data_IF_474766100135
#
_entry.id   IF_474766100135
#
_cell.length_a   1.000
_cell.length_b   1.000
_cell.length_c   1.000
_cell.angle_alpha   90.00
_cell.angle_beta   90.00
_cell.angle_gamma   90.00
#
_symmetry.space_group_name_H-M   'P 1'
#
loop_
_entity.id
_entity.type
_entity.pdbx_description
1 polymer ?
#
# COMPACT_ATOMS: atom_id res chain seq x y z
N UNK A 1 -9.88 -4.83 -14.41
CA UNK A 1 -9.95 -3.59 -12.69
C UNK A 1 -11.75 -3.57 -12.77
N UNK A 2 -12.34 -2.70 -13.12
CA UNK A 2 -13.41 -2.29 -12.64
C UNK A 2 -14.72 -3.34 -12.71
N UNK A 3 -14.30 -4.03 -13.55
CA UNK A 3 -15.79 -5.48 -13.28
C UNK A 3 -15.35 -6.39 -12.33
N UNK A 4 -13.89 -6.51 -11.86
CA UNK A 4 -13.32 -7.57 -10.99
C UNK A 4 -13.86 -6.83 -9.50
N UNK A 5 -13.68 -5.16 -9.13
CA UNK A 5 -14.38 -4.78 -7.85
C UNK A 5 -15.33 -4.59 -7.94
N UNK A 6 -16.45 -4.57 -8.90
CA UNK A 6 -17.58 -4.91 -9.28
C UNK A 6 -18.21 -6.22 -8.50
N UNK A 7 -17.34 -6.87 -9.00
CA UNK A 7 -17.76 -8.25 -8.34
C UNK A 7 -17.58 -8.77 -6.79
N UNK A 8 -16.81 -8.22 -6.55
CA UNK A 8 -16.35 -7.82 -4.84
C UNK A 8 -17.24 -6.74 -4.06
N UNK A 9 -17.85 -6.39 -4.49
CA UNK A 9 -19.25 -5.32 -4.22
C UNK A 9 -18.53 -3.49 -4.21
N UNK A 10 -17.34 -3.54 -5.00
CA UNK A 10 -17.36 -2.16 -4.69
C UNK A 10 -18.45 -1.44 -5.83
N UNK A 11 -18.86 0.13 -5.40
CA UNK A 11 -19.80 0.63 -5.70
C UNK A 11 -19.62 2.25 -6.85
N UNK A 12 -18.88 2.88 -5.74
CA UNK A 12 -18.19 4.32 -5.94
C UNK A 12 -16.84 4.12 -6.38
N UNK A 13 -16.50 3.76 -7.69
CA UNK A 13 -15.77 3.96 -8.39
C UNK A 13 -15.35 4.66 -8.94
N UNK A 14 -14.19 5.52 -9.04
CA UNK A 14 -13.82 6.69 -9.50
C UNK A 14 -12.33 6.34 -10.29
N UNK A 15 -12.33 6.66 -11.65
CA UNK A 15 -11.14 6.20 -12.86
C UNK A 15 -10.28 7.22 -13.06
N UNK A 16 -9.24 7.33 -12.26
CA UNK A 16 -7.76 8.26 -12.25
C UNK A 16 -7.36 7.91 -13.22
N UNK A 17 -6.64 8.68 -14.81
CA UNK A 17 -6.00 8.81 -15.99
C UNK A 17 -5.02 8.83 -15.56
N UNK A 18 -4.03 7.44 -15.77
CA UNK A 18 -2.77 7.52 -15.72
C UNK A 18 -2.12 8.86 -16.86
N UNK A 19 -1.42 9.44 -15.78
CA UNK A 19 -0.02 10.38 -15.98
C UNK A 19 1.04 9.59 -16.67
N UNK A 20 0.71 9.43 -18.14
CA UNK A 20 2.15 9.11 -19.11
C UNK A 20 3.11 10.09 -19.27
N UNK A 21 4.14 9.43 -18.77
CA UNK A 21 5.57 10.37 -19.33
C UNK A 21 6.66 9.44 -20.06
N UNK A 22 6.57 9.34 -21.07
CA UNK A 22 7.40 7.92 -21.46
C UNK A 22 9.23 7.96 -21.00
N UNK A 23 9.57 9.05 -21.04
CA UNK A 23 11.06 9.15 -20.44
C UNK A 23 10.99 8.83 -19.07
N UNK A 24 9.79 9.23 -18.47
CA UNK A 24 9.90 9.25 -16.76
C UNK A 24 8.58 8.24 -16.39
N UNK A 25 8.07 7.61 -16.90
CA UNK A 25 6.97 6.70 -15.96
C UNK A 25 7.43 6.34 -14.42
N UNK A 26 8.65 6.52 -13.68
CA UNK A 26 8.47 6.71 -12.13
C UNK A 26 7.55 7.83 -11.86
N UNK A 27 7.86 9.09 -13.04
CA UNK A 27 7.23 10.34 -12.54
C UNK A 27 5.43 10.29 -12.53
N UNK A 28 5.04 9.44 -13.88
CA UNK A 28 4.00 9.12 -14.25
C UNK A 28 3.20 8.64 -13.42
N UNK A 29 3.54 7.32 -12.78
CA UNK A 29 3.35 6.60 -11.74
C UNK A 29 3.24 7.68 -10.28
N UNK A 30 3.73 8.07 -10.10
CA UNK A 30 3.69 9.05 -8.67
C UNK A 30 2.52 9.96 -8.76
N UNK A 31 2.80 10.57 -10.49
CA UNK A 31 2.08 11.81 -10.26
C UNK A 31 0.54 11.62 -10.19
N UNK A 32 0.25 9.74 -10.93
CA UNK A 32 -1.01 9.35 -11.03
C UNK A 32 -2.08 9.36 -9.37
N UNK A 33 -0.64 8.22 -8.65
CA UNK A 33 -0.83 8.34 -7.46
C UNK A 33 -0.98 9.36 -6.29
N UNK A 34 -0.56 10.88 -6.29
CA UNK A 34 -0.95 12.08 -6.23
C UNK A 34 -2.22 12.42 -6.67
N UNK A 35 -2.68 12.12 -7.73
CA UNK A 35 -3.71 12.77 -8.31
C UNK A 35 -5.16 11.90 -7.62
N UNK A 36 -4.55 10.39 -7.69
CA UNK A 36 -5.97 9.73 -7.45
C UNK A 36 -6.10 9.72 -5.52
N UNK A 37 -5.03 10.45 -4.78
CA UNK A 37 -4.78 10.90 -3.39
C UNK A 37 -5.67 12.64 -3.20
N UNK A 38 -5.84 12.73 -4.05
CA UNK A 38 -6.50 14.05 -4.05
C UNK A 38 -8.02 14.40 -4.45
N UNK A 39 -8.51 12.79 -4.87
CA UNK A 39 -9.88 12.63 -6.08
C UNK A 39 -11.16 12.95 -4.96
N UNK A 40 -10.70 12.40 -3.41
CA UNK A 40 -11.82 12.06 -2.22
C UNK A 40 -10.97 12.26 -0.64
N UNK A 41 -12.10 12.73 0.25
CA UNK A 41 -12.00 12.38 1.35
C UNK A 41 -11.92 11.17 2.04
N UNK A 42 -10.36 10.78 3.03
CA UNK A 42 -10.63 9.62 3.67
C UNK A 42 -11.88 9.44 4.32
N UNK A 43 -13.06 8.59 4.70
CA UNK A 43 -12.19 6.43 4.05
C UNK A 43 -12.25 6.54 2.99
N UNK A 44 -11.31 5.75 1.76
CA UNK A 44 -11.07 5.41 0.67
C UNK A 44 -10.05 4.74 0.25
N UNK A 45 -10.19 3.54 -0.66
CA UNK A 45 -9.11 2.98 -1.33
C UNK A 45 -8.98 3.30 -2.81
N UNK A 46 -7.52 3.45 -2.95
CA UNK A 46 -6.23 3.29 -4.02
C UNK A 46 -6.53 1.87 -4.21
N UNK A 47 -6.68 1.83 -5.59
CA UNK A 47 -6.08 0.70 -6.35
C UNK A 47 -5.18 0.76 -7.53
N UNK A 48 -3.99 -0.08 -7.92
CA UNK A 48 -3.11 -0.06 -9.26
C UNK A 48 -4.14 -1.02 -10.06
N UNK A 49 -4.10 -0.21 -11.87
CA UNK A 49 -4.57 -1.15 -12.43
C UNK A 49 -4.44 -2.69 -12.57
N UNK A 50 -3.10 -3.28 -12.54
CA UNK A 50 -2.80 -4.31 -12.29
C UNK A 50 -3.02 -5.10 -11.19
N UNK A 51 -3.80 -4.90 -10.40
CA UNK A 51 -4.22 -5.72 -9.52
C UNK A 51 -4.95 -6.99 -9.67
N UNK A 52 -5.53 -7.80 -8.92
CA UNK A 52 -6.20 -9.19 -8.78
C UNK A 52 -6.57 -9.25 -7.91
N UNK A 53 -8.01 -9.51 -7.66
CA UNK A 53 -8.30 -10.05 -6.66
C UNK A 53 -7.76 -11.80 -5.85
N UNK A 54 -7.40 -12.09 -4.98
CA UNK A 54 -7.46 -13.52 -4.38
C UNK A 54 -8.84 -14.47 -3.69
N UNK A 55 -8.84 -13.27 -2.35
CA UNK A 55 -10.12 -13.85 -1.15
C UNK A 55 -10.17 -12.58 -0.71
N UNK A 56 -10.79 -11.99 -1.30
CA UNK A 56 -11.55 -10.78 -0.93
C UNK A 56 -12.51 -10.83 0.23
N UNK A 57 -12.53 -10.04 1.42
CA UNK A 57 -13.43 -10.31 2.52
C UNK A 57 -14.39 -9.03 2.61
N UNK A 58 -15.49 -8.62 2.36
CA UNK A 58 -15.98 -7.28 2.21
C UNK A 58 -16.07 -6.63 3.82
N UNK A 59 -15.84 -7.53 5.10
CA UNK A 59 -16.51 -6.99 6.56
C UNK A 59 -14.90 -7.80 6.79
N UNK A 60 -14.02 -6.95 7.50
CA UNK A 60 -12.98 -7.03 8.72
C UNK A 60 -12.98 -6.12 10.03
N UNK A 61 -12.34 -6.90 10.78
CA UNK A 61 -12.63 -6.17 12.14
C UNK A 61 -10.96 -5.63 12.28
N UNK A 62 -10.63 -4.95 12.50
CA UNK A 62 -9.27 -3.81 12.43
C UNK A 62 -9.26 -2.87 13.98
N UNK A 63 -8.25 -2.56 14.38
CA UNK A 63 -8.18 -1.46 15.40
C UNK A 63 -8.60 -0.34 15.22
N UNK A 64 -9.37 0.45 16.24
CA UNK A 64 -10.02 1.73 15.86
C UNK A 64 -9.34 2.94 15.58
N UNK A 65 -7.92 2.74 15.90
CA UNK A 65 -6.58 3.69 15.64
C UNK A 65 -6.07 3.63 14.33
N UNK A 66 -6.63 2.72 13.52
CA UNK A 66 -6.29 2.08 12.18
C UNK A 66 -6.25 3.15 11.10
N UNK A 67 -4.61 3.86 10.99
CA UNK A 67 -4.30 5.22 9.69
C UNK A 67 -5.05 4.21 8.60
N UNK A 68 -4.03 3.44 8.16
CA UNK A 68 -4.35 2.89 6.87
C UNK A 68 -4.43 1.34 7.07
N UNK A 69 -4.68 0.94 5.62
CA UNK A 69 -4.54 -1.11 5.59
C UNK A 69 -4.04 -1.05 3.83
N UNK A 70 -2.98 -2.08 4.01
CA UNK A 70 -2.70 -2.74 2.80
C UNK A 70 -3.31 -3.96 2.76
N UNK A 71 -4.36 -4.03 1.64
CA UNK A 71 -4.99 -5.45 1.45
C UNK A 71 -4.09 -5.85 0.13
N UNK A 72 -2.89 -5.43 -0.42
CA UNK A 72 -2.06 -6.37 -0.69
C UNK A 72 -0.66 -5.96 -0.36
N UNK A 73 -0.06 -7.20 -0.33
CA UNK A 73 1.55 -6.74 0.04
C UNK A 73 2.57 -6.88 -1.01
N UNK A 74 4.11 -6.75 -0.25
CA UNK A 74 5.05 -6.79 -1.27
C UNK A 74 6.46 -7.61 0.02
N UNK A 75 7.09 -8.73 -0.65
CA UNK A 75 8.04 -8.71 -0.10
C UNK A 75 9.28 -8.00 0.20
N UNK A 76 9.04 -6.68 -0.50
CA UNK A 76 10.08 -5.57 -0.47
C UNK A 76 9.90 -4.64 0.69
N UNK A 77 11.16 -4.14 1.27
CA UNK A 77 11.14 -3.02 2.29
C UNK A 77 11.98 -2.17 2.38
N UNK A 78 11.95 -0.91 2.88
CA UNK A 78 12.75 -0.11 3.04
C UNK A 78 13.11 -0.24 4.36
N UNK A 79 15.00 -0.11 4.37
CA UNK A 79 15.63 0.16 5.36
C UNK A 79 17.63 0.67 4.86
N UNK A 80 17.48 1.73 5.69
CA UNK A 80 18.52 2.20 5.45
C UNK A 80 19.10 3.06 4.38
N UNK A 81 18.01 3.29 3.57
CA UNK A 81 17.94 4.43 2.56
C UNK A 81 18.18 2.98 1.23
N UNK A 82 18.11 1.80 1.33
CA UNK A 82 17.64 0.73 0.37
C UNK A 82 16.77 -0.20 0.65
N UNK A 83 15.87 -0.70 -0.58
CA UNK A 83 14.75 -1.60 -0.69
C UNK A 83 15.26 -2.79 -1.13
N UNK A 84 14.99 -3.86 -0.36
CA UNK A 84 14.88 -5.17 -0.33
C UNK A 84 14.21 -6.23 0.32
N UNK A 85 14.32 -7.20 0.31
CA UNK A 85 13.63 -8.61 1.22
C UNK A 85 13.85 -7.78 2.60
N UNK A 86 12.97 -7.36 3.25
CA UNK A 86 13.44 -6.76 4.77
C UNK A 86 12.00 -5.85 5.36
N UNK A 87 11.11 -6.54 4.57
CA UNK A 87 9.75 -5.78 5.39
C UNK A 87 9.80 -6.06 7.44
N UNK A 88 9.48 -5.73 7.73
CA UNK A 88 9.24 -5.55 9.29
C UNK A 88 7.86 -5.42 9.71
N UNK A 89 7.53 -6.11 10.62
CA UNK A 89 6.06 -6.49 11.46
C UNK A 89 6.22 -6.98 12.65
N UNK A 90 5.04 -6.70 13.37
CA UNK A 90 4.44 -7.33 14.45
C UNK A 90 3.27 -7.81 14.16
N UNK A 91 3.11 -8.85 14.73
CA UNK A 91 1.56 -9.42 15.27
C UNK A 91 0.13 -8.66 16.43
N UNK A 92 -0.18 -8.12 15.45
CA UNK A 92 -1.58 -7.56 16.25
C UNK A 92 -2.30 -8.17 17.04
N UNK A 93 -2.42 -7.88 18.45
CA UNK A 93 -2.80 -8.55 19.75
C UNK A 93 -4.41 -8.68 19.32
N UNK A 94 -5.05 -9.64 19.61
CA UNK A 94 -6.89 -9.49 19.57
C UNK A 94 -7.21 -9.47 17.96
N UNK A 95 -6.16 -9.48 16.91
CA UNK A 95 -6.35 -9.22 15.31
C UNK A 95 -5.91 -10.21 14.88
N UNK A 96 -6.25 -11.58 14.79
CA UNK A 96 -5.80 -12.74 14.57
C UNK A 96 -5.58 -12.53 12.34
N UNK A 97 -4.37 -12.86 12.08
CA UNK A 97 -4.33 -12.41 10.38
C UNK A 97 -4.11 -10.96 9.95
N UNK A 98 -3.97 -9.95 11.24
CA UNK A 98 -3.60 -8.98 11.04
C UNK A 98 -2.09 -8.71 11.02
N UNK A 99 -1.76 -8.08 10.75
CA UNK A 99 -0.05 -7.48 11.10
C UNK A 99 0.32 -6.04 10.64
N UNK A 100 0.51 -5.39 11.31
CA UNK A 100 1.37 -4.23 11.47
C UNK A 100 2.88 -4.20 11.03
N UNK A 101 3.04 -3.29 9.74
CA UNK A 101 4.02 -3.26 8.87
C UNK A 101 4.73 -1.46 8.88
N UNK A 102 6.01 -1.69 8.68
CA UNK A 102 6.79 -0.63 9.26
C UNK A 102 7.71 0.02 7.93
N UNK A 103 7.89 -0.73 7.10
CA UNK A 103 8.80 -0.06 5.88
C UNK A 103 8.51 -1.24 4.66
N UNK A 104 7.07 -1.75 4.43
CA UNK A 104 6.82 -2.23 3.25
C UNK A 104 6.59 -1.24 2.31
N UNK A 105 7.30 -1.55 1.17
CA UNK A 105 7.00 -0.73 -0.40
C UNK A 105 5.96 -1.80 -0.86
N UNK A 106 5.29 -0.84 -2.23
CA UNK A 106 4.58 -1.05 -2.78
C UNK A 106 3.12 -0.37 -2.60
N UNK A 107 2.21 -0.08 -3.38
CA UNK A 107 1.01 0.88 -3.30
C UNK A 107 -0.33 0.19 -4.15
N UNK A 108 -0.20 -0.60 -4.57
CA UNK A 108 -1.23 -1.40 -5.23
C UNK A 108 -2.99 -1.43 -4.81
N UNK A 109 -2.90 -1.57 -3.66
CA UNK A 109 -3.89 -1.61 -2.72
C UNK A 109 -4.10 -1.45 -1.97
N UNK A 110 -4.43 0.20 -1.04
CA UNK A 110 -4.54 0.90 -0.02
C UNK A 110 -5.57 1.39 0.51
N UNK A 111 -6.21 0.61 1.73
CA UNK A 111 -7.50 1.38 2.03
C UNK A 111 -6.66 2.68 3.05
N UNK A 112 -6.98 3.83 2.89
CA UNK A 112 -6.79 4.94 3.44
C UNK A 112 -8.20 5.04 4.78
N UNK A 113 -7.89 5.06 5.98
CA UNK A 113 -8.86 5.73 7.46
C UNK A 113 -8.40 6.83 7.70
N UNK A 114 -7.25 7.19 7.78
CA UNK A 114 -6.75 8.55 8.45
C UNK A 114 -6.55 9.49 7.33
N UNK A 115 -7.17 10.51 7.31
CA UNK A 115 -7.11 11.97 6.17
C UNK A 115 -5.66 12.42 6.48
N UNK A 116 -4.99 12.56 7.57
CA UNK A 116 -3.88 12.75 7.70
C UNK A 116 -2.83 12.43 6.66
N UNK A 117 -2.83 11.01 7.04
CA UNK A 117 -1.84 9.55 6.56
C UNK A 117 -1.86 9.86 5.27
N UNK A 118 -3.09 10.25 4.50
CA UNK A 118 -3.26 10.44 2.82
C UNK A 118 -3.28 11.32 2.51
N UNK A 119 -3.15 12.54 3.42
CA UNK A 119 -2.71 14.36 2.57
C UNK A 119 -0.58 14.00 3.08
N UNK A 120 -0.30 13.16 3.93
CA UNK A 120 0.78 13.07 3.87
C UNK A 120 1.63 11.78 2.63
N UNK A 121 0.74 10.93 2.39
CA UNK A 121 1.16 10.06 1.29
C UNK A 121 1.18 11.13 -0.09
N UNK A 122 -0.32 11.40 -0.26
CA UNK A 122 -0.24 12.54 -1.41
C UNK A 122 0.83 13.56 -1.51
N UNK A 123 1.66 14.10 -0.47
CA UNK A 123 2.66 14.91 -0.59
C UNK A 123 3.65 14.35 -0.84
N UNK A 124 4.08 13.27 -0.43
CA UNK A 124 5.03 12.01 -1.03
C UNK A 124 4.92 11.70 -2.41
N UNK A 125 3.83 10.98 -2.85
CA UNK A 125 3.64 10.97 -4.35
C UNK A 125 4.12 12.13 -4.87
N UNK A 126 3.64 14.01 -4.96
CA UNK A 126 4.22 14.83 -5.52
C UNK A 126 5.70 14.79 -5.33
N UNK A 127 6.34 14.58 -4.53
CA UNK A 127 7.42 14.73 -4.51
C UNK A 127 8.26 13.68 -5.11
N UNK A 128 7.61 12.41 -5.38
CA UNK A 128 8.31 11.36 -5.54
C UNK A 128 8.38 11.72 -7.94
N UNK A 129 6.72 12.39 -8.19
CA UNK A 129 6.92 12.79 -9.41
C UNK A 129 8.06 14.04 -9.57
N UNK A 130 8.32 14.99 -9.02
CA UNK A 130 9.12 15.95 -8.76
C UNK A 130 10.70 15.84 -9.27
N UNK A 131 10.93 14.46 -7.98
CA UNK A 131 12.47 13.57 -8.62
C UNK A 131 12.92 12.47 -9.55
N UNK A 132 11.47 12.21 -10.26
CA UNK A 132 11.28 11.11 -10.62
C UNK A 132 11.58 9.20 -10.09
N UNK A 133 11.45 9.24 -8.68
CA UNK A 133 11.29 8.17 -8.16
C UNK A 133 9.65 7.85 -7.95
N UNK A 134 10.18 6.40 -6.97
CA UNK A 134 8.62 5.59 -6.98
C UNK A 134 7.94 6.75 -5.53
N UNK A 135 6.94 6.48 -5.85
CA UNK A 135 5.98 6.75 -4.11
C UNK A 135 6.11 6.11 -3.42
N UNK A 136 6.37 4.57 -2.96
CA UNK A 136 5.75 3.66 -2.17
C UNK A 136 7.25 3.47 -1.60
N UNK A 137 8.23 4.04 -2.35
CA UNK A 137 9.19 3.86 -1.26
C UNK A 137 9.35 5.39 -0.03
N UNK A 138 8.42 6.33 -0.67
CA UNK A 138 8.49 6.89 0.47
C UNK A 138 7.16 7.07 1.34
N UNK A 139 6.28 6.27 0.99
CA UNK A 139 5.40 5.66 1.72
C UNK A 139 5.80 4.45 3.23
N UNK A 140 6.91 3.57 2.27
CA UNK A 140 6.96 2.49 3.23
C UNK A 140 8.35 3.34 4.68
N UNK A 141 9.37 4.87 3.91
CA UNK A 141 9.54 5.53 4.57
C UNK A 141 8.83 6.30 6.10
N UNK A 142 7.61 6.20 5.64
CA UNK A 142 6.29 6.62 6.93
C UNK A 142 5.84 6.25 7.54
N UNK A 143 5.87 4.37 7.06
CA UNK A 143 4.73 3.93 7.66
C UNK A 143 5.16 3.69 9.20
N UNK A 144 6.22 3.18 9.47
CA UNK A 144 6.69 3.46 10.75
C UNK A 144 5.99 4.09 11.97
N UNK A 145 5.65 5.61 11.56
CA UNK A 145 5.40 6.63 12.65
C UNK A 145 3.47 6.68 12.17
N UNK A 146 2.91 5.66 12.09
CA UNK A 146 1.35 5.95 11.82
C UNK A 146 1.29 4.44 11.97
N UNK A 147 -0.27 4.05 12.19
CA UNK A 147 -1.06 2.70 12.72
C UNK A 147 -1.13 1.96 11.13
N UNK A 148 -0.19 1.90 10.04
CA UNK A 148 -0.47 0.92 9.38
C UNK A 148 0.06 -0.84 9.25
N UNK A 149 -1.52 -1.14 8.90
CA UNK A 149 -1.21 -2.67 8.79
C UNK A 149 -1.37 -2.96 7.61
N UNK A 150 -0.96 -4.77 7.64
CA UNK A 150 -1.77 -5.23 6.48
C UNK A 150 -2.01 -6.54 6.46
N UNK A 151 -2.66 -7.47 6.20
CA UNK A 151 -3.03 -8.97 6.06
C UNK A 151 -2.20 -10.08 5.90
N UNK A 152 -2.16 -10.76 6.54
CA UNK A 152 -1.10 -12.00 6.67
C UNK A 152 -1.69 -12.77 5.18
N UNK A 153 -2.67 -13.47 5.21
CA UNK A 153 -3.19 -13.38 3.85
C UNK A 153 -4.09 -12.38 2.63
N UNK A 154 -3.13 -11.39 1.82
CA UNK A 154 -3.09 -10.59 1.39
C UNK A 154 -5.06 -10.63 0.59
N UNK A 155 -5.86 -9.82 0.63
CA UNK A 155 -6.85 -9.82 -0.96
C UNK A 155 -6.80 -9.58 -2.04
N UNK A 156 -5.56 -8.54 -2.39
CA UNK A 156 -4.77 -8.53 -3.89
C UNK A 156 -3.83 -8.67 -3.95
N UNK A 157 -3.48 -9.10 -5.24
CA UNK A 157 -2.06 -9.49 -5.70
C UNK A 157 -1.97 -8.09 -6.53
N UNK A 158 -0.42 -7.58 -6.79
CA UNK A 158 0.20 -7.03 -8.01
C UNK A 158 0.33 -8.16 -8.96
N UNK A 159 -0.19 -7.92 -10.65
CA UNK A 159 0.12 -9.34 -11.80
C UNK A 159 1.37 -8.97 -11.90
N UNK A 160 1.58 -7.53 -12.50
CA UNK A 160 2.86 -7.01 -12.53
C UNK A 160 3.68 -6.51 -12.38
N UNK A 161 5.15 -6.45 -12.10
CA UNK A 161 6.08 -6.15 -11.76
C UNK A 161 7.26 -4.98 -12.44
N UNK A 162 7.22 -4.00 -12.63
CA UNK A 162 8.09 -3.46 -13.54
C UNK A 162 7.68 -3.90 -15.20
N UNK A 163 6.77 -3.95 -15.34
CA UNK A 163 6.13 -3.95 -16.57
C UNK A 163 6.19 -5.67 -16.77
N UNK A 164 6.62 -6.73 -16.38
CA UNK A 164 6.41 -7.99 -16.19
C UNK A 164 5.79 -8.63 -15.47
N UNK A 165 4.81 -9.40 -16.16
CA UNK A 165 3.76 -10.21 -15.54
C UNK A 165 4.51 -11.59 -14.65
N UNK A 166 3.63 -11.48 -13.67
CA UNK A 166 4.02 -12.10 -12.63
C UNK A 166 3.10 -13.60 -12.63
N UNK A 167 3.52 -15.76 -12.43
CA UNK A 167 2.57 -15.77 -11.88
C UNK A 167 1.97 -15.93 -10.35
N UNK A 168 1.01 -16.47 -10.14
CA UNK A 168 0.61 -16.66 -8.97
C UNK A 168 1.69 -17.20 -8.12
N UNK A 169 2.08 -18.10 -7.97
CA UNK A 169 2.93 -18.54 -7.72
C UNK A 169 4.08 -18.02 -7.09
N UNK A 170 4.91 -16.77 -7.64
CA UNK A 170 5.57 -15.96 -7.47
C UNK A 170 4.93 -14.72 -6.70
N UNK A 171 4.00 -14.66 -5.70
CA UNK A 171 3.45 -13.39 -5.21
C UNK A 171 4.01 -13.46 -3.57
N UNK A 172 4.09 -12.37 -3.08
CA UNK A 172 4.45 -11.95 -1.89
C UNK A 172 3.58 -12.94 -0.50
N UNK A 173 4.55 -13.48 0.13
CA UNK A 173 3.87 -14.37 1.05
C UNK A 173 4.27 -13.17 2.75
N UNK A 174 3.85 -13.41 3.45
CA UNK A 174 4.18 -12.92 5.59
C UNK A 174 5.58 -13.61 5.36
N UNK A 175 5.61 -14.64 5.07
CA UNK A 175 6.94 -16.12 5.08
C UNK A 175 8.24 -14.86 4.59
N UNK A 176 8.10 -13.69 3.99
CA UNK A 176 9.62 -13.01 3.84
C UNK A 176 9.67 -12.09 4.48
N UNK A 177 8.35 -11.83 5.85
CA UNK A 177 8.83 -10.65 6.37
C UNK A 177 9.35 -10.82 7.74
N UNK A 178 10.10 -9.56 8.32
CA UNK A 178 11.26 -10.03 9.48
C UNK A 178 10.35 -9.54 10.77
N UNK A 179 10.14 -10.03 11.96
CA UNK A 179 10.06 -9.43 13.44
C UNK A 179 10.61 -8.04 13.41
N UNK A 180 9.82 -7.37 13.80
CA UNK A 180 9.76 -5.64 14.07
C UNK A 180 11.63 -5.94 14.92
N UNK A 181 12.63 -5.89 14.53
CA UNK A 181 14.42 -6.02 15.36
C UNK A 181 14.51 -4.56 16.07
N UNK A 182 13.77 -3.36 15.06
CA UNK A 182 14.21 -2.04 15.16
C UNK A 182 13.53 -1.62 16.69
N UNK A 183 12.37 -2.19 16.99
CA UNK A 183 11.22 -1.93 18.06
C UNK A 183 10.97 -0.61 17.71
N UNK A 184 10.38 -0.32 16.16
CA UNK A 184 9.16 0.90 15.58
C UNK A 184 8.36 0.82 16.21
N UNK A 185 7.63 1.97 16.91
CA UNK A 185 6.26 2.39 17.15
C UNK A 185 5.68 3.63 16.76
N UNK A 186 4.99 3.40 16.84
CA UNK A 186 4.15 5.06 15.89
C UNK A 186 4.66 6.13 17.04
N UNK A 187 4.87 7.72 16.35
CA UNK A 187 4.74 8.39 17.36
C UNK A 187 3.96 8.89 18.13
N UNK A 188 2.77 8.41 17.31
CA UNK A 188 1.11 9.27 17.67
C UNK A 188 0.75 8.53 19.26
N UNK A 189 0.85 8.87 20.57
CA UNK A 189 0.27 8.07 21.79
C UNK A 189 -1.03 9.10 21.44
N UNK A 190 -1.82 8.39 21.32
CA UNK A 190 -3.25 8.80 21.56
C UNK A 190 -3.91 8.64 22.87
#
# INVERSE_FOLDING_TARGET
>A
MQEMLNECGFENIIRVEANEFPDRHLAGCSLSHHDALNEVDAPFIVFEDDCVVKNFQPIVEVPDDTDAIYLGISSWGRMNGHSGPCVQYDNVQGYPGLVRVYNMVGAHAILYFNQEYASLCKKIAYHGYLISDHQDIGFADVQRYYNVYAFDDPFFYQTSSNGTDQPLSSYPSIEFFQPNKNFWKPLRVY
#
